data_IF_241804385786
#
_entry.id   IF_241804385786
#
_cell.length_a   1.000
_cell.length_b   1.000
_cell.length_c   1.000
_cell.angle_alpha   90.00
_cell.angle_beta   90.00
_cell.angle_gamma   90.00
#
_symmetry.space_group_name_H-M   'P 1'
#
loop_
_entity.id
_entity.type
_entity.pdbx_description
1 polymer ?
#
# COMPACT_ATOMS: atom_id res chain seq x y z
N UNK A 1 -1.55 -8.99 6.25
CA UNK A 1 -0.62 -9.49 5.63
C UNK A 1 -0.77 -10.54 5.13
N UNK A 2 -1.06 -10.95 3.89
CA UNK A 2 -1.38 -12.14 3.51
C UNK A 2 0.04 -12.57 2.63
N UNK A 3 1.13 -13.36 1.83
CA UNK A 3 1.93 -13.94 1.49
C UNK A 3 1.53 -15.03 0.23
N UNK A 4 2.10 -14.43 -0.77
CA UNK A 4 2.31 -14.97 -2.21
C UNK A 4 3.52 -15.67 -2.48
N UNK A 5 3.91 -16.68 -3.29
CA UNK A 5 4.94 -16.68 -3.38
C UNK A 5 4.70 -17.70 -5.23
N UNK A 6 5.85 -17.54 -6.01
CA UNK A 6 5.63 -17.70 -7.43
C UNK A 6 7.42 -18.72 -7.37
N UNK A 7 7.13 -19.62 -7.52
CA UNK A 7 8.11 -20.45 -7.17
C UNK A 7 9.10 -20.67 -8.52
N UNK A 8 8.35 -20.48 -10.19
CA UNK A 8 8.75 -20.52 -11.13
C UNK A 8 9.95 -19.27 -11.15
N UNK A 9 9.58 -18.09 -10.76
CA UNK A 9 10.33 -17.03 -10.26
C UNK A 9 11.75 -17.27 -9.18
N UNK A 10 11.60 -18.14 -8.34
CA UNK A 10 12.71 -18.56 -7.49
C UNK A 10 14.11 -18.81 -8.21
N UNK A 11 15.13 -17.90 -7.53
CA UNK A 11 16.16 -18.36 -8.29
C UNK A 11 17.14 -19.20 -7.02
N UNK A 12 16.54 -19.76 -5.76
CA UNK A 12 17.06 -20.27 -4.44
C UNK A 12 18.53 -19.47 -4.07
N UNK A 13 18.55 -18.32 -3.58
CA UNK A 13 18.97 -17.82 -2.48
C UNK A 13 18.78 -17.44 -1.87
N UNK A 14 18.16 -17.90 -0.70
CA UNK A 14 18.02 -18.79 0.61
C UNK A 14 17.46 -17.44 1.17
N UNK A 15 17.71 -16.00 0.86
CA UNK A 15 17.58 -15.05 1.86
C UNK A 15 15.56 -14.98 2.85
N UNK A 16 15.60 -15.71 1.98
CA UNK A 16 13.51 -15.58 2.63
C UNK A 16 13.45 -16.62 3.84
N UNK A 17 14.51 -17.99 4.41
CA UNK A 17 14.78 -18.55 5.19
C UNK A 17 15.51 -17.87 6.12
N UNK A 18 16.92 -17.27 5.58
CA UNK A 18 17.50 -16.40 6.84
C UNK A 18 16.79 -15.33 7.23
N UNK A 19 16.30 -14.79 6.60
CA UNK A 19 15.77 -13.41 7.37
C UNK A 19 14.19 -14.18 8.08
N UNK A 20 13.32 -15.35 7.36
CA UNK A 20 11.97 -15.64 7.87
C UNK A 20 12.00 -17.31 8.24
N UNK A 21 12.84 -17.42 8.60
CA UNK A 21 13.03 -19.35 9.20
C UNK A 21 11.49 -19.83 9.22
N UNK A 22 10.47 -19.44 10.21
CA UNK A 22 9.32 -19.28 10.76
C UNK A 22 8.32 -19.53 9.94
N UNK A 23 8.83 -18.84 8.43
CA UNK A 23 7.46 -18.63 7.70
C UNK A 23 7.70 -19.07 6.30
N UNK A 24 9.16 -19.52 5.91
CA UNK A 24 9.70 -19.58 4.90
C UNK A 24 10.28 -20.64 4.94
N UNK A 25 10.57 -22.12 3.65
CA UNK A 25 11.61 -23.05 4.00
C UNK A 25 12.05 -22.69 2.24
N UNK A 26 12.93 -24.13 2.09
CA UNK A 26 13.29 -24.56 0.69
C UNK A 26 12.69 -25.79 0.01
N UNK A 27 12.29 -26.50 -0.58
CA UNK A 27 12.32 -27.24 -0.92
C UNK A 27 13.52 -28.23 -1.28
N UNK A 28 12.92 -29.55 -1.59
CA UNK A 28 14.78 -30.43 -2.02
C UNK A 28 15.79 -29.48 -3.14
N UNK A 29 15.21 -28.71 -3.87
CA UNK A 29 15.62 -28.49 -5.28
C UNK A 29 15.84 -27.19 -5.10
N UNK A 30 15.68 -26.80 -3.79
CA UNK A 30 15.91 -25.09 -3.03
C UNK A 30 15.11 -24.13 -3.45
N UNK A 31 14.49 -24.17 -4.02
CA UNK A 31 13.04 -23.29 -4.26
C UNK A 31 11.82 -23.06 -3.35
N UNK A 32 11.79 -21.80 -3.17
CA UNK A 32 11.32 -21.18 -1.86
C UNK A 32 9.88 -21.83 -1.57
N UNK A 33 9.71 -22.16 -0.37
CA UNK A 33 8.00 -22.69 0.16
C UNK A 33 7.77 -22.16 1.45
N UNK A 34 6.34 -21.56 1.31
CA UNK A 34 5.69 -20.70 2.38
C UNK A 34 4.88 -21.89 3.43
N UNK A 35 5.35 -21.72 4.47
CA UNK A 35 5.19 -22.71 5.72
C UNK A 35 3.84 -21.92 6.15
N UNK A 36 3.68 -20.91 6.00
CA UNK A 36 2.31 -20.27 6.62
C UNK A 36 2.17 -18.90 5.54
N UNK A 37 1.02 -18.88 4.99
CA UNK A 37 0.44 -17.59 4.27
C UNK A 37 -0.26 -16.59 4.81
N UNK A 38 -0.13 -17.10 5.71
CA UNK A 38 -0.78 -15.60 7.20
C UNK A 38 0.65 -15.67 8.44
N UNK A 39 1.06 -14.81 8.24
CA UNK A 39 2.38 -14.85 9.14
C UNK A 39 1.71 -13.88 10.78
N UNK A 40 1.90 -14.71 12.15
CA UNK A 40 1.95 -13.59 13.17
C UNK A 40 2.62 -12.33 13.09
N UNK A 41 1.76 -11.58 13.65
CA UNK A 41 2.33 -10.13 14.04
C UNK A 41 3.44 -9.98 13.90
N UNK A 42 4.27 -10.75 15.05
CA UNK A 42 5.77 -11.23 15.20
C UNK A 42 6.31 -10.99 14.61
N UNK A 43 6.07 -11.76 13.36
CA UNK A 43 6.93 -12.39 12.19
C UNK A 43 6.86 -11.50 10.81
N UNK A 44 5.89 -10.45 11.17
CA UNK A 44 5.42 -9.63 9.97
C UNK A 44 6.86 -8.76 9.20
N UNK A 45 7.66 -8.03 10.13
CA UNK A 45 8.85 -7.32 9.72
C UNK A 45 9.67 -8.37 9.50
N UNK A 46 10.11 -9.85 9.78
CA UNK A 46 11.12 -10.66 9.07
C UNK A 46 10.29 -11.04 8.05
N UNK A 47 8.92 -11.19 7.59
CA UNK A 47 8.81 -11.62 6.03
C UNK A 47 8.53 -10.21 5.32
N UNK A 48 8.88 -9.13 5.87
CA UNK A 48 8.95 -7.39 4.80
C UNK A 48 10.20 -7.68 4.46
N UNK A 49 11.09 -8.27 5.10
CA UNK A 49 12.77 -8.02 5.00
C UNK A 49 13.33 -9.29 3.95
N UNK A 50 12.00 -10.21 4.15
CA UNK A 50 12.48 -11.59 2.92
C UNK A 50 12.38 -10.85 1.60
N UNK A 51 11.04 -10.56 1.70
CA UNK A 51 10.54 -9.95 0.65
C UNK A 51 11.54 -9.07 -0.16
N UNK A 52 11.89 -8.02 0.20
CA UNK A 52 13.14 -7.22 0.54
C UNK A 52 14.79 -7.49 -0.14
N UNK A 53 15.16 -8.64 0.52
CA UNK A 53 15.97 -9.59 0.03
C UNK A 53 15.67 -9.91 -1.10
N UNK A 54 14.60 -10.57 -1.81
CA UNK A 54 14.81 -11.70 -2.28
C UNK A 54 14.69 -11.17 -3.90
N UNK A 55 16.37 -11.49 -4.01
CA UNK A 55 17.18 -10.75 -5.83
C UNK A 55 15.68 -11.25 -7.01
N UNK A 56 15.10 -11.67 -7.29
CA UNK A 56 14.01 -12.45 -7.83
C UNK A 56 12.63 -11.96 -8.10
N UNK A 57 12.70 -11.25 -6.60
CA UNK A 57 10.73 -10.91 -6.64
C UNK A 57 10.00 -12.32 -6.50
N UNK A 58 10.05 -13.55 -6.06
CA UNK A 58 9.70 -14.41 -5.72
C UNK A 58 8.35 -14.46 -4.88
N UNK A 59 8.64 -13.59 -4.03
CA UNK A 59 7.59 -13.01 -2.76
C UNK A 59 7.05 -12.27 -2.70
N UNK A 60 5.73 -11.82 -2.58
CA UNK A 60 5.24 -10.71 -2.22
C UNK A 60 3.92 -11.12 -1.26
N UNK A 61 3.58 -9.54 -0.74
CA UNK A 61 3.22 -9.07 0.54
C UNK A 61 1.70 -8.57 0.22
N UNK A 62 1.13 -8.57 0.65
CA UNK A 62 -0.67 -7.70 0.41
C UNK A 62 -0.74 -7.81 1.92
N UNK A 63 -0.56 -6.53 2.52
CA UNK A 63 -1.53 -5.62 3.81
C UNK A 63 -2.66 -5.69 3.07
N UNK A 64 -3.92 -6.49 3.57
CA UNK A 64 -5.65 -6.00 3.58
C UNK A 64 -5.52 -4.83 4.29
N UNK A 65 -5.00 -4.18 3.32
CA UNK A 65 -5.66 -2.60 3.55
C UNK A 65 -7.23 -2.23 3.59
N UNK A 66 -7.93 -2.60 4.69
CA UNK A 66 -9.15 -2.31 4.98
C UNK A 66 -9.58 -0.62 4.51
N UNK A 67 -9.22 -0.33 3.15
CA UNK A 67 -9.43 0.73 2.48
C UNK A 67 -10.90 1.27 2.95
N UNK A 68 -11.20 1.65 3.56
CA UNK A 68 -12.59 2.38 4.73
C UNK A 68 -13.04 3.62 3.72
N UNK A 69 -13.54 3.93 2.98
CA UNK A 69 -14.68 4.78 2.31
C UNK A 69 -15.12 5.74 3.69
N UNK A 70 -14.50 6.88 3.14
CA UNK A 70 -14.75 8.20 3.98
C UNK A 70 -13.65 9.53 3.58
N UNK A 71 -13.92 9.91 2.71
CA UNK A 71 -15.25 10.72 2.76
C UNK A 71 -15.32 11.65 1.24
N UNK A 72 -16.73 11.50 0.80
CA UNK A 72 -16.52 12.41 -0.09
C UNK A 72 -16.99 14.05 0.41
N UNK A 73 -15.97 14.47 0.49
CA UNK A 73 -15.83 15.86 0.55
C UNK A 73 -16.56 16.94 -0.17
N UNK A 74 -17.77 17.40 0.62
CA UNK A 74 -18.83 17.81 -0.23
C UNK A 74 -18.46 19.42 -0.69
N UNK A 75 -18.84 19.77 -2.00
CA UNK A 75 -19.54 20.84 -2.23
C UNK A 75 -18.83 22.43 -1.35
N UNK A 76 -17.65 23.13 -1.11
CA UNK A 76 -17.53 24.42 -0.56
C UNK A 76 -17.63 25.84 -1.61
N UNK A 77 -19.05 25.34 -2.34
CA UNK A 77 -19.03 26.51 -3.42
C UNK A 77 -19.74 27.52 -2.44
N UNK A 78 -20.05 27.91 -1.76
CA UNK A 78 -20.05 29.60 -0.82
C UNK A 78 -19.19 30.95 -1.14
N UNK A 79 -19.15 31.13 -2.53
CA UNK A 79 -18.61 32.62 -2.60
C UNK A 79 -19.86 33.61 -2.33
N UNK A 80 -19.98 34.31 -1.26
CA UNK A 80 -20.32 35.53 -1.08
C UNK A 80 -19.98 36.51 -1.16
N UNK A 81 -20.20 37.39 -2.21
CA UNK A 81 -20.23 38.22 -2.68
C UNK A 81 -20.02 39.55 -1.50
N UNK A 82 -19.38 39.96 -0.46
CA UNK A 82 -19.92 41.13 0.33
C UNK A 82 -19.03 42.59 -0.46
N UNK A 83 -19.51 42.66 -1.74
CA UNK A 83 -18.84 43.63 -2.80
C UNK A 83 -20.02 45.03 -2.60
N UNK A 84 -19.26 45.99 -2.03
CA UNK A 84 -18.92 47.06 -2.21
C UNK A 84 -20.49 47.95 -3.02
N UNK A 85 -21.11 48.95 -2.40
CA UNK A 85 -22.11 49.42 -2.63
C UNK A 85 -21.10 50.80 -3.41
N UNK A 86 -21.60 50.96 -5.03
CA UNK A 86 -21.55 51.68 -5.69
C UNK A 86 -22.36 53.04 -5.75
N UNK A 87 -22.27 54.22 -4.88
CA UNK A 87 -22.64 55.58 -5.28
C UNK A 87 -22.17 55.49 -6.98
N UNK A 88 -23.46 55.06 -7.79
CA UNK A 88 -23.27 55.78 -8.97
C UNK A 88 -24.25 57.26 -9.24
N UNK A 89 -23.72 58.29 -9.66
CA UNK A 89 -24.02 59.80 -9.42
C UNK A 89 -25.10 59.20 -10.98
N UNK A 90 -26.51 59.21 -10.71
CA UNK A 90 -26.83 60.17 -11.63
C UNK A 90 -26.98 61.57 -12.05
N UNK A 91 -26.57 61.80 -13.59
CA UNK A 91 -26.72 62.48 -14.45
C UNK A 91 -27.95 62.40 -15.55
N UNK A 92 -28.23 63.80 -15.24
CA UNK A 92 -30.09 64.05 -15.78
C UNK A 92 -29.85 64.83 -16.74
N UNK A 93 -29.72 64.70 -18.18
CA UNK A 93 -29.77 65.02 -20.04
C UNK A 93 -30.71 66.01 -20.15
N UNK A 94 -29.54 66.83 -20.54
CA UNK A 94 -30.01 67.78 -20.91
C UNK A 94 -29.60 68.49 -22.87
#
# INVERSE_FOLDING_TARGET
>A
MRISVDSDRCVGAGQCVLSAPEVFDQDAEGLVTALTFAPDPGERDAVRQAVELCPSHAITVHDHGQGHSQGRDHDHGQGREDGRGHDGVVVDDG
#
